data_IF_866566115462
#
_entry.id   IF_866566115462
#
_cell.length_a   1.000
_cell.length_b   1.000
_cell.length_c   1.000
_cell.angle_alpha   90.00
_cell.angle_beta   90.00
_cell.angle_gamma   90.00
#
_symmetry.space_group_name_H-M   'P 1'
#
loop_
_entity.id
_entity.type
_entity.pdbx_description
1 polymer ?
#
# COMPACT_ATOMS: atom_id res chain seq x y z
N UNK A 1 -17.19 -12.02 -0.04
CA UNK A 1 -16.35 -11.22 -1.38
C UNK A 1 -16.64 -11.75 -3.04
N UNK A 2 -17.45 -12.69 -2.89
CA UNK A 2 -17.90 -13.31 -4.42
C UNK A 2 -19.28 -13.05 -4.74
N UNK A 3 -19.23 -12.03 -5.70
CA UNK A 3 -20.16 -12.03 -6.53
C UNK A 3 -20.01 -12.95 -8.26
N UNK A 4 -21.12 -13.61 -8.01
CA UNK A 4 -21.30 -14.55 -9.20
C UNK A 4 -20.56 -13.73 -10.24
N UNK A 5 -19.28 -14.36 -10.44
CA UNK A 5 -18.70 -14.29 -11.64
C UNK A 5 -17.39 -13.10 -11.53
N UNK A 6 -17.29 -12.40 -10.32
CA UNK A 6 -15.67 -11.85 -10.11
C UNK A 6 -14.62 -12.97 -9.82
N UNK A 7 -13.91 -13.05 -10.36
CA UNK A 7 -11.94 -13.75 -10.08
C UNK A 7 -11.62 -13.13 -9.25
N UNK A 8 -11.18 -14.04 -8.23
CA UNK A 8 -10.48 -13.39 -6.56
C UNK A 8 -9.12 -14.28 -6.57
N UNK A 9 -7.97 -13.68 -6.77
CA UNK A 9 -6.68 -13.86 -6.42
C UNK A 9 -6.30 -13.35 -4.98
N UNK A 10 -5.77 -14.76 -3.94
CA UNK A 10 -5.55 -14.25 -2.37
C UNK A 10 -3.57 -14.51 -2.91
N UNK A 11 -2.96 -13.80 -1.99
CA UNK A 11 -1.57 -13.73 -2.13
C UNK A 11 -1.42 -13.36 -0.67
N UNK A 12 -1.09 -14.90 -0.14
CA UNK A 12 -1.03 -14.76 1.56
C UNK A 12 0.60 -14.40 1.78
N UNK A 13 1.30 -13.75 2.86
CA UNK A 13 2.71 -13.04 3.02
C UNK A 13 2.55 -14.00 4.27
N UNK A 14 3.37 -15.20 3.84
CA UNK A 14 3.32 -16.30 5.80
C UNK A 14 5.28 -16.34 5.89
N UNK A 15 5.51 -15.77 7.58
CA UNK A 15 6.96 -16.24 7.83
C UNK A 15 7.09 -17.38 8.55
N UNK A 16 7.15 -18.27 7.75
CA UNK A 16 6.87 -19.63 8.09
C UNK A 16 7.01 -20.84 7.42
N UNK A 17 7.78 -21.94 7.31
CA UNK A 17 7.85 -23.14 6.66
C UNK A 17 6.27 -24.20 6.47
N UNK A 18 5.06 -23.47 6.95
CA UNK A 18 4.07 -24.42 7.01
C UNK A 18 3.03 -22.92 6.77
N UNK A 19 2.50 -23.58 6.05
CA UNK A 19 1.33 -22.88 5.35
C UNK A 19 0.19 -23.91 5.60
N UNK A 20 -0.39 -23.07 6.84
CA UNK A 20 -2.06 -23.55 7.88
C UNK A 20 -3.15 -23.29 7.11
N UNK A 21 -3.12 -21.88 6.71
CA UNK A 21 -4.02 -21.07 6.52
C UNK A 21 -4.76 -21.33 5.15
N UNK A 22 -3.80 -21.58 4.17
CA UNK A 22 -4.46 -21.98 2.70
C UNK A 22 -5.17 -23.43 2.80
N UNK A 23 -5.19 -23.67 3.49
CA UNK A 23 -6.30 -24.80 3.73
C UNK A 23 -7.47 -24.81 4.48
N UNK A 24 -7.78 -23.40 4.91
CA UNK A 24 -9.02 -22.73 5.10
C UNK A 24 -9.70 -22.06 4.03
N UNK A 25 -9.33 -21.93 3.35
CA UNK A 25 -9.95 -21.12 2.17
C UNK A 25 -11.12 -22.44 0.89
N UNK A 26 -11.79 -22.08 0.47
CA UNK A 26 -12.62 -22.80 -0.38
C UNK A 26 -11.68 -23.04 -1.82
N UNK A 27 -11.84 -24.47 -2.12
CA UNK A 27 -10.92 -24.90 -3.99
C UNK A 27 -11.44 -24.32 -4.69
N UNK A 28 -12.69 -22.99 -4.46
CA UNK A 28 -12.92 -22.43 -5.87
C UNK A 28 -11.61 -20.69 -5.65
N UNK A 29 -11.09 -20.91 -4.89
CA UNK A 29 -10.33 -19.29 -5.08
C UNK A 29 -8.87 -19.68 -4.94
N UNK A 30 -7.70 -19.45 -6.01
CA UNK A 30 -6.52 -19.33 -6.31
C UNK A 30 -5.54 -18.92 -5.06
N UNK A 31 -4.67 -19.58 -4.22
CA UNK A 31 -4.30 -18.71 -3.19
C UNK A 31 -2.71 -19.56 -3.76
N UNK A 32 -1.73 -18.26 -3.63
CA UNK A 32 -0.79 -18.01 -3.93
C UNK A 32 -0.10 -17.64 -2.41
N UNK A 33 0.43 -18.35 -1.61
CA UNK A 33 1.41 -18.39 -0.87
C UNK A 33 3.25 -17.72 -0.90
N UNK A 34 3.57 -16.69 -1.07
CA UNK A 34 4.51 -16.23 -0.95
C UNK A 34 5.96 -17.25 0.23
N UNK A 35 5.78 -18.62 0.39
CA UNK A 35 6.78 -18.91 0.99
C UNK A 35 8.41 -18.62 0.29
N UNK A 36 9.36 -17.73 1.12
CA UNK A 36 10.57 -18.52 1.51
C UNK A 36 11.27 -16.63 2.18
N UNK A 37 11.95 -17.42 3.45
CA UNK A 37 12.76 -16.77 4.19
C UNK A 37 14.13 -15.47 3.58
N UNK A 38 14.59 -15.19 4.62
CA UNK A 38 15.35 -14.00 4.45
C UNK A 38 15.42 -12.88 3.67
N UNK A 39 14.85 -12.08 5.06
CA UNK A 39 15.00 -10.66 5.22
C UNK A 39 14.00 -9.64 3.76
N UNK A 40 13.57 -8.74 4.07
CA UNK A 40 12.76 -7.75 4.40
C UNK A 40 12.69 -7.19 2.34
N UNK A 41 13.73 -7.52 1.87
CA UNK A 41 14.42 -6.87 0.22
C UNK A 41 13.46 -7.91 -0.76
N UNK A 42 13.69 -9.20 -0.43
CA UNK A 42 13.34 -9.99 -1.30
C UNK A 42 11.46 -10.58 -1.55
N UNK A 43 10.78 -10.28 -0.02
CA UNK A 43 9.68 -10.32 -0.33
C UNK A 43 8.39 -8.95 -0.97
N UNK A 44 9.44 -8.21 -1.10
CA UNK A 44 9.11 -7.01 -1.87
C UNK A 44 9.41 -7.35 -3.35
N UNK A 45 9.92 -7.52 -4.02
CA UNK A 45 10.31 -7.70 -5.23
C UNK A 45 9.23 -8.97 -6.05
N UNK A 46 9.36 -10.26 -5.16
CA UNK A 46 8.06 -11.01 -5.22
C UNK A 46 7.03 -10.91 -5.53
N UNK A 47 6.71 -10.05 -3.95
CA UNK A 47 5.40 -9.79 -4.73
C UNK A 47 5.12 -8.34 -5.70
N UNK A 48 5.88 -8.07 -5.49
CA UNK A 48 6.11 -6.92 -7.24
C UNK A 48 6.02 -7.85 -8.48
N UNK A 49 6.63 -8.86 -8.47
CA UNK A 49 6.65 -10.03 -9.78
C UNK A 49 5.64 -10.45 -9.95
N UNK A 50 4.84 -11.29 -8.72
CA UNK A 50 3.55 -11.95 -8.80
C UNK A 50 2.57 -10.76 -9.18
N UNK A 51 2.08 -9.52 -8.46
CA UNK A 51 1.29 -8.88 -9.04
C UNK A 51 1.10 -8.59 -10.79
N UNK A 52 2.73 -8.46 -11.26
CA UNK A 52 2.83 -8.00 -12.69
C UNK A 52 2.06 -9.40 -13.31
N UNK A 53 2.99 -10.80 -12.96
CA UNK A 53 2.40 -11.70 -13.68
C UNK A 53 0.71 -11.84 -13.02
N UNK A 54 0.04 -11.16 -12.53
CA UNK A 54 -1.41 -11.31 -12.53
C UNK A 54 -2.30 -10.15 -13.38
N UNK A 55 -1.43 -9.01 -13.73
CA UNK A 55 -1.72 -7.72 -14.61
C UNK A 55 -1.35 -8.65 -16.21
N UNK A 56 -0.50 -8.89 -16.09
CA UNK A 56 -0.40 -9.28 -17.44
C UNK A 56 -1.28 -10.75 -17.94
N UNK A 57 -1.57 -11.78 -16.78
CA UNK A 57 -2.67 -12.54 -17.23
C UNK A 57 -3.83 -12.02 -17.81
N UNK A 58 -4.06 -10.90 -17.11
CA UNK A 58 -5.60 -10.25 -17.10
C UNK A 58 -6.76 -11.00 -16.67
N UNK A 59 -6.79 -11.99 -15.92
CA UNK A 59 -7.90 -13.01 -15.51
C UNK A 59 -8.53 -12.53 -14.23
N UNK A 60 -8.15 -11.93 -13.41
CA UNK A 60 -8.34 -11.63 -12.24
C UNK A 60 -9.17 -10.24 -12.04
N UNK A 61 -10.23 -9.80 -11.36
CA UNK A 61 -10.76 -9.41 -11.03
C UNK A 61 -10.62 -8.23 -9.73
N UNK A 62 -9.94 -8.95 -8.54
CA UNK A 62 -9.94 -8.51 -7.25
C UNK A 62 -8.25 -9.35 -6.95
N UNK A 63 -7.44 -8.68 -6.28
CA UNK A 63 -5.88 -9.32 -5.67
C UNK A 63 -6.69 -9.07 -4.10
N UNK A 64 -6.42 -9.84 -3.24
CA UNK A 64 -6.47 -9.62 -1.57
C UNK A 64 -4.86 -10.48 -0.95
N UNK A 65 -4.15 -9.32 -0.45
CA UNK A 65 -2.94 -9.88 0.43
C UNK A 65 -3.18 -9.53 1.79
N UNK A 66 -3.02 -10.72 2.06
CA UNK A 66 -2.80 -10.62 3.41
C UNK A 66 -1.29 -10.81 4.24
N UNK A 67 -1.49 -9.89 4.46
CA UNK A 67 -0.15 -9.37 5.52
C UNK A 67 0.20 -10.29 6.67
N UNK A 68 1.62 -10.38 7.34
CA UNK A 68 1.48 -10.95 8.49
C UNK A 68 1.71 -9.53 9.41
N UNK A 69 0.92 -10.45 10.79
CA UNK A 69 0.55 -8.99 11.86
C UNK A 69 2.50 -8.16 12.12
N UNK A 70 3.12 -9.06 11.87
CA UNK A 70 4.51 -7.86 11.96
C UNK A 70 5.12 -7.29 10.90
N UNK A 71 4.24 -7.35 9.74
CA UNK A 71 4.76 -6.74 8.24
C UNK A 71 4.48 -5.23 8.69
N UNK A 72 5.50 -4.68 7.88
CA UNK A 72 5.31 -2.75 7.93
C UNK A 72 4.80 -2.88 6.86
N UNK A 73 3.32 -2.34 7.22
CA UNK A 73 2.08 -1.53 5.93
C UNK A 73 2.58 -0.92 5.01
N UNK A 74 3.49 0.01 5.42
CA UNK A 74 3.83 1.48 4.10
C UNK A 74 5.09 0.75 3.44
N UNK A 75 5.71 -0.64 4.09
CA UNK A 75 6.92 -1.38 2.58
C UNK A 75 5.57 -2.02 2.13
N UNK A 76 4.33 -2.55 2.24
CA UNK A 76 3.58 -3.04 1.64
C UNK A 76 3.00 -2.13 0.31
N UNK A 77 2.82 -1.02 0.75
CA UNK A 77 1.81 -0.20 0.17
C UNK A 77 2.66 0.40 -0.98
N UNK A 78 4.25 0.58 -1.01
CA UNK A 78 5.48 0.97 -1.97
C UNK A 78 5.45 -0.19 -2.72
N UNK A 79 5.31 -1.88 -2.16
CA UNK A 79 5.07 -2.79 -3.36
C UNK A 79 4.41 -3.03 -4.32
N UNK A 80 3.11 -2.69 -3.76
CA UNK A 80 1.88 -2.07 -4.11
C UNK A 80 1.68 -1.19 -5.47
N UNK A 81 2.63 -0.16 -5.31
CA UNK A 81 2.79 0.84 -5.44
C UNK A 81 3.77 1.15 -6.94
N UNK A 82 4.92 0.10 -6.91
CA UNK A 82 5.74 0.05 -7.73
C UNK A 82 5.61 0.32 -8.87
N UNK A 83 6.28 1.31 -9.43
CA UNK A 83 6.19 1.71 -11.24
C UNK A 83 5.75 0.85 -12.29
N UNK A 84 6.55 -0.52 -12.22
CA UNK A 84 5.91 -1.77 -13.13
C UNK A 84 4.60 -1.95 -13.03
N UNK A 85 3.99 -1.84 -11.79
CA UNK A 85 2.52 -2.42 -12.06
C UNK A 85 1.30 -1.42 -11.75
N UNK A 86 1.66 -0.34 -11.26
CA UNK A 86 0.74 1.10 -10.69
C UNK A 86 -0.26 0.79 -12.02
N UNK A 87 -0.18 1.19 -13.27
CA UNK A 87 -0.75 0.78 -14.45
C UNK A 87 -1.80 0.20 -14.20
N UNK A 88 -1.40 -0.55 -13.70
CA UNK A 88 -2.16 -2.03 -14.06
C UNK A 88 -3.31 -2.24 -12.94
N UNK A 89 -3.51 -1.16 -11.51
CA UNK A 89 -4.37 -1.96 -11.16
C UNK A 89 -4.80 -0.41 -10.48
N UNK A 90 -5.97 -0.33 -10.02
CA UNK A 90 -6.27 0.47 -8.68
C UNK A 90 -5.73 0.93 -7.26
N UNK A 91 -5.66 2.23 -7.11
CA UNK A 91 -4.82 2.29 -5.58
C UNK A 91 -5.28 1.12 -4.66
N UNK A 92 -4.25 0.55 -3.76
CA UNK A 92 -4.87 -0.26 -2.68
C UNK A 92 -5.36 -0.25 -1.40
N UNK A 93 -6.43 -0.36 -1.09
CA UNK A 93 -7.37 -0.26 0.00
C UNK A 93 -6.88 -1.41 1.45
N UNK A 94 -6.69 -0.68 2.42
CA UNK A 94 -5.90 -1.00 3.60
C UNK A 94 -7.02 -1.40 4.56
N UNK A 95 -7.25 -2.90 4.86
CA UNK A 95 -8.02 -2.66 6.33
C UNK A 95 -7.61 -3.33 7.32
N UNK A 96 -7.12 -2.14 8.55
CA UNK A 96 -6.44 -2.83 9.60
C UNK A 96 -7.75 -4.06 10.20
N UNK A 97 -7.11 -5.02 10.82
CA UNK A 97 -8.23 -5.93 11.68
C UNK A 97 -7.61 -6.14 13.05
N UNK A 98 -8.39 -5.43 13.93
CA UNK A 98 -7.94 -5.39 15.33
C UNK A 98 -8.66 -6.61 15.89
N UNK A 99 -8.19 -7.34 16.84
CA UNK A 99 -8.42 -8.22 18.03
C UNK A 99 -8.86 -7.33 19.49
N UNK A 100 -10.65 -7.43 19.37
CA UNK A 100 -10.71 -6.46 20.12
C UNK A 100 -10.54 -7.01 21.98
N UNK A 101 -10.11 -8.27 21.90
CA UNK A 101 -9.91 -9.27 23.40
C UNK A 101 -8.63 -8.42 23.76
N UNK A 102 -7.58 -8.51 22.70
CA UNK A 102 -6.03 -8.05 23.27
C UNK A 102 -5.62 -6.30 22.51
N UNK A 103 -6.64 -5.87 22.33
CA UNK A 103 -6.30 -4.26 22.02
C UNK A 103 -5.93 -3.31 23.45
N UNK A 104 -6.85 -3.47 24.15
CA UNK A 104 -6.73 -3.03 25.86
C UNK A 104 -5.77 -3.27 26.59
N UNK A 105 -5.23 -5.05 26.05
CA UNK A 105 -3.68 -5.23 26.95
C UNK A 105 -2.48 -5.21 25.92
N UNK A 106 -2.62 -4.24 24.95
CA UNK A 106 -1.23 -4.03 24.65
C UNK A 106 0.12 -3.62 24.65
N UNK A 107 -0.64 -2.80 25.71
CA UNK A 107 0.70 -2.01 26.56
C UNK A 107 1.79 -3.32 27.82
N UNK A 108 1.19 -4.44 27.30
CA UNK A 108 1.97 -5.54 27.93
C UNK A 108 3.22 -6.11 26.81
N UNK A 109 3.06 -5.43 25.50
CA UNK A 109 4.25 -5.85 24.96
C UNK A 109 5.39 -4.87 24.72
N UNK A 110 5.97 -4.83 23.58
CA UNK A 110 7.11 -3.94 24.08
C UNK A 110 7.22 -3.03 23.44
N UNK A 111 7.56 -1.56 23.71
CA UNK A 111 7.67 -0.01 22.69
C UNK A 111 7.01 -0.76 21.07
N UNK A 112 8.00 -1.37 20.56
CA UNK A 112 8.47 -1.14 19.06
C UNK A 112 7.04 -2.32 18.51
N UNK A 113 6.69 -2.96 19.21
CA UNK A 113 5.36 -3.81 18.83
C UNK A 113 4.17 -2.90 19.12
N UNK A 114 4.22 -2.65 20.08
CA UNK A 114 3.01 -1.36 19.74
C UNK A 114 3.13 0.12 19.29
N UNK A 115 4.36 0.27 19.08
CA UNK A 115 4.73 1.64 17.82
C UNK A 115 4.30 0.71 16.12
N UNK A 116 4.49 -0.40 16.11
CA UNK A 116 4.00 -1.44 15.08
C UNK A 116 2.70 -1.79 14.62
N UNK A 117 1.92 -1.55 15.61
CA UNK A 117 0.28 -1.77 15.61
C UNK A 117 -0.15 -0.36 15.78
N UNK A 118 0.28 0.37 16.32
CA UNK A 118 -0.23 1.75 16.15
C UNK A 118 -0.19 1.90 14.39
N UNK A 119 1.17 1.62 14.16
CA UNK A 119 1.28 2.68 12.20
C UNK A 119 0.68 1.26 11.99
N UNK A 120 0.00 0.42 11.82
CA UNK A 120 -0.51 -0.43 10.65
C UNK A 120 -2.22 0.19 10.28
N UNK A 121 -2.58 0.69 11.97
CA UNK A 121 -3.83 1.33 12.47
C UNK A 121 -3.78 2.37 11.67
N UNK A 122 -2.95 3.41 11.82
CA UNK A 122 -2.54 4.49 11.29
C UNK A 122 -2.50 4.58 9.58
N UNK A 123 -2.25 3.57 8.64
CA UNK A 123 -1.87 2.80 7.18
C UNK A 123 -3.70 2.53 6.89
N UNK A 124 -4.14 2.11 7.90
CA UNK A 124 -5.81 1.38 7.20
C UNK A 124 -6.69 2.55 6.80
N UNK A 125 -7.52 2.05 5.86
CA UNK A 125 -8.66 2.91 5.32
C UNK A 125 -10.06 2.48 6.16
N UNK A 126 -9.88 1.05 6.42
CA UNK A 126 -10.79 1.12 7.47
C UNK A 126 -10.60 0.32 8.40
N UNK A 127 -10.72 0.23 9.78
CA UNK A 127 -10.18 -0.63 10.88
C UNK A 127 -11.63 -1.78 11.36
N UNK A 128 -11.59 -2.64 11.05
CA UNK A 128 -12.26 -3.88 11.32
C UNK A 128 -11.66 -4.43 12.75
N UNK A 129 -12.63 -4.12 13.83
CA UNK A 129 -12.89 -4.38 14.79
C UNK A 129 -13.70 -5.39 15.30
N UNK A 130 -12.21 -7.18 15.32
CA UNK A 130 -13.39 -7.99 15.37
C UNK A 130 -13.36 -8.92 16.71
N UNK A 131 -14.51 -9.92 16.77
CA UNK A 131 -14.00 -10.59 18.33
C UNK A 131 -15.06 -9.64 19.06
N UNK A 132 -16.06 -8.89 18.92
CA UNK A 132 -16.63 -7.72 19.80
C UNK A 132 -17.55 -8.87 20.78
N UNK A 133 -17.88 -9.82 20.45
CA UNK A 133 -18.86 -10.57 20.90
C UNK A 133 -17.86 -10.99 22.12
N UNK A 134 -16.52 -11.55 22.25
CA UNK A 134 -15.94 -11.88 23.36
C UNK A 134 -15.38 -10.45 24.80
N UNK A 135 -16.00 -9.60 24.65
CA UNK A 135 -15.43 -8.04 25.06
C UNK A 135 -17.17 -7.32 25.77
N UNK A 136 -16.79 -6.95 26.67
CA UNK A 136 -17.98 -6.18 27.18
C UNK A 136 -18.14 -4.77 26.20
N UNK A 137 -19.48 -4.20 26.58
CA UNK A 137 -19.20 -2.86 26.40
C UNK A 137 -18.60 -1.69 26.57
N UNK A 138 -18.42 -1.48 28.16
CA UNK A 138 -17.89 -0.55 28.88
C UNK A 138 -16.07 -0.83 27.58
N UNK A 139 -15.87 -2.40 27.55
CA UNK A 139 -14.31 -2.43 26.95
C UNK A 139 -14.55 -1.87 25.50
N UNK A 140 -15.24 -1.77 24.54
CA UNK A 140 -16.03 -1.32 23.44
C UNK A 140 -15.83 0.03 23.38
N UNK A 141 -16.36 0.34 24.53
CA UNK A 141 -16.28 1.92 24.73
C UNK A 141 -14.68 2.56 24.71
N UNK A 142 -14.12 1.69 25.73
CA UNK A 142 -12.71 2.08 25.94
C UNK A 142 -11.45 1.75 24.87
N UNK A 143 -11.95 1.01 23.66
CA UNK A 143 -11.73 0.79 22.57
C UNK A 143 -11.78 2.32 21.98
N UNK A 144 -13.08 2.65 21.19
CA UNK A 144 -13.19 3.36 20.42
C UNK A 144 -13.01 4.95 21.04
N UNK A 145 -12.63 4.97 22.05
CA UNK A 145 -11.51 6.11 22.82
C UNK A 145 -10.22 5.80 22.30
N UNK A 146 -9.71 5.10 22.71
CA UNK A 146 -8.41 4.98 22.08
C UNK A 146 -7.88 4.87 20.45
N UNK A 147 -8.97 4.38 20.01
CA UNK A 147 -8.79 4.25 18.71
C UNK A 147 -8.94 6.04 18.38
N UNK A 148 -10.25 6.77 19.18
CA UNK A 148 -10.23 8.15 18.49
C UNK A 148 -9.08 8.87 18.29
N UNK A 149 -8.45 8.31 19.20
CA UNK A 149 -6.65 9.22 20.07
C UNK A 149 -5.82 9.04 18.97
N UNK A 150 -6.01 7.35 18.20
CA UNK A 150 -4.56 7.31 17.52
C UNK A 150 -4.66 7.25 16.07
N UNK A 151 -6.27 6.92 15.65
CA UNK A 151 -6.26 7.51 14.38
C UNK A 151 -8.05 7.81 14.24
N UNK A 152 -8.36 9.17 14.31
CA UNK A 152 -9.61 10.09 14.66
C UNK A 152 -10.19 9.68 13.59
N UNK A 153 -9.68 9.74 12.01
CA UNK A 153 -10.51 9.83 10.95
C UNK A 153 -10.62 8.54 10.32
N UNK A 154 -10.44 7.70 10.90
CA UNK A 154 -10.27 5.94 10.10
C UNK A 154 -11.94 5.87 10.56
N UNK A 155 -12.86 5.32 9.40
CA UNK A 155 -14.09 4.70 9.98
C UNK A 155 -13.64 3.16 10.58
N UNK A 156 -14.29 2.64 11.73
CA UNK A 156 -14.29 1.40 12.29
C UNK A 156 -15.64 0.57 11.85
N UNK A 157 -15.23 -0.41 11.55
CA UNK A 157 -16.35 -1.69 11.87
C UNK A 157 -16.24 -2.60 12.85
N UNK A 158 -17.10 -2.99 13.26
CA UNK A 158 -17.52 -3.51 14.36
C UNK A 158 -18.08 -5.42 13.73
N UNK A 159 -17.58 -6.11 13.96
CA UNK A 159 -18.03 -7.77 13.90
C UNK A 159 -17.38 -8.99 14.82
N UNK A 160 -18.16 -9.89 14.64
CA UNK A 160 -17.27 -10.92 15.00
C UNK A 160 -17.54 -11.88 13.69
N UNK A 161 -16.26 -13.00 13.61
CA UNK A 161 -15.98 -13.84 13.06
C UNK A 161 -15.62 -13.20 11.60
N UNK A 162 -15.13 -12.04 11.79
CA UNK A 162 -14.89 -11.02 10.79
C UNK A 162 -15.81 -11.05 9.55
N UNK A 163 -17.08 -11.44 10.17
CA UNK A 163 -18.11 -11.27 8.70
C UNK A 163 -18.64 -9.39 8.56
N UNK A 164 -17.85 -9.13 7.35
CA UNK A 164 -18.17 -8.44 7.01
C UNK A 164 -19.53 -8.07 5.59
N UNK A 165 -19.94 -7.23 5.59
CA UNK A 165 -20.44 -7.31 4.33
C UNK A 165 -19.87 -6.30 2.92
N UNK A 166 -19.80 -7.01 1.84
CA UNK A 166 -19.48 -6.13 0.42
C UNK A 166 -19.83 -4.65 0.07
N UNK A 167 -21.03 -4.55 0.86
CA UNK A 167 -21.74 -3.12 0.50
C UNK A 167 -20.61 -1.88 1.72
N UNK A 168 -20.54 -3.10 2.84
CA UNK A 168 -19.99 -2.07 3.84
C UNK A 168 -18.42 -2.09 3.89
N UNK A 169 -17.32 -2.79 2.39
CA UNK A 169 -16.51 -2.61 2.55
C UNK A 169 -16.36 -1.77 1.30
N UNK A 170 -16.12 -0.70 1.24
CA UNK A 170 -16.75 0.49 0.04
C UNK A 170 -15.30 0.27 -1.46
N UNK A 171 -15.35 -0.72 -2.20
CA UNK A 171 -14.96 -1.44 -2.76
C UNK A 171 -15.04 -0.11 -4.04
N UNK A 172 -13.30 0.22 -4.18
CA UNK A 172 -13.08 0.78 -5.60
C UNK A 172 -13.59 0.44 -6.64
N UNK A 173 -14.56 1.23 -7.79
CA UNK A 173 -15.07 0.52 -9.03
C UNK A 173 -16.62 0.58 -8.93
N UNK A 174 -17.33 1.10 -8.09
CA UNK A 174 -18.69 1.28 -8.14
C UNK A 174 -19.01 3.24 -7.96
N UNK A 175 -19.16 3.16 -9.25
CA UNK A 175 -19.55 4.38 -9.78
C UNK A 175 -19.02 5.75 -8.91
N UNK A 176 -18.29 6.00 -8.31
CA UNK A 176 -17.99 7.26 -8.00
C UNK A 176 -17.23 8.40 -9.14
N UNK A 177 -18.79 9.46 -9.21
CA UNK A 177 -18.41 10.76 -10.21
C UNK A 177 -16.98 11.14 -8.95
N UNK A 178 -16.11 11.64 -9.45
CA UNK A 178 -14.92 12.30 -8.81
C UNK A 178 -15.24 13.38 -8.04
N UNK A 179 -15.98 13.44 -6.82
CA UNK A 179 -16.67 14.55 -6.01
C UNK A 179 -14.78 14.08 -5.28
N UNK A 180 -14.19 15.05 -5.36
CA UNK A 180 -12.79 15.36 -4.24
C UNK A 180 -13.03 15.22 -2.79
N UNK A 181 -13.87 14.33 -2.43
CA UNK A 181 -14.07 13.90 -1.05
C UNK A 181 -12.83 12.73 -1.09
N UNK A 182 -11.48 13.13 -0.64
CA UNK A 182 -9.91 12.73 0.09
C UNK A 182 -10.34 11.60 0.88
N UNK A 183 -10.17 10.29 0.66
CA UNK A 183 -9.53 9.45 1.71
C UNK A 183 -8.79 9.46 2.42
N UNK A 184 -8.70 9.77 3.32
CA UNK A 184 -7.22 10.53 4.21
C UNK A 184 -6.77 9.20 4.82
N UNK A 185 -5.78 8.35 3.70
CA UNK A 185 -4.95 7.53 4.76
C UNK A 185 -4.23 8.89 5.83
N UNK A 186 -4.46 8.58 6.96
CA UNK A 186 -3.89 9.43 8.03
C UNK A 186 -2.38 10.19 7.83
N UNK A 187 -2.76 11.24 7.05
CA UNK A 187 -1.69 11.67 5.98
C UNK A 187 -0.71 11.52 4.91
N UNK A 188 -1.14 9.75 4.59
CA UNK A 188 -0.28 9.35 3.81
C UNK A 188 -0.59 9.48 2.76
N UNK A 189 -0.46 10.20 1.80
CA UNK A 189 -0.51 9.97 -0.14
C UNK A 189 0.15 9.46 -0.65
N UNK A 190 -0.29 8.89 -1.77
CA UNK A 190 0.28 8.51 -3.10
C UNK A 190 0.32 9.62 -4.49
N UNK A 191 1.18 9.60 -5.03
CA UNK A 191 1.04 10.25 -6.58
C UNK A 191 2.13 9.30 -7.77
N UNK A 192 1.40 8.95 -9.04
CA UNK A 192 1.83 8.51 -9.56
C UNK A 192 2.20 9.62 -11.07
N UNK A 193 3.24 9.81 -11.44
CA UNK A 193 3.17 10.84 -12.86
C UNK A 193 4.07 9.67 -14.02
N UNK A 194 3.87 9.58 -15.19
CA UNK A 194 4.68 9.73 -16.18
C UNK A 194 4.74 10.63 -17.24
N UNK A 195 6.40 9.99 -17.77
CA UNK A 195 6.81 11.37 -18.44
C UNK A 195 6.44 10.80 -19.65
N UNK A 196 6.56 11.70 -20.90
CA UNK A 196 6.77 11.34 -22.02
C UNK A 196 7.62 11.10 -22.77
N UNK A 197 8.52 11.57 -22.25
CA UNK A 197 9.91 11.62 -22.82
C UNK A 197 11.45 11.77 -22.09
N UNK A 198 12.12 11.87 -22.50
CA UNK A 198 13.62 12.57 -21.70
C UNK A 198 13.56 13.82 -20.83
N UNK A 199 13.63 13.76 -19.87
CA UNK A 199 13.67 14.87 -18.88
C UNK A 199 15.23 15.39 -18.82
N UNK A 200 15.48 17.18 -18.66
CA UNK A 200 16.74 17.73 -17.57
C UNK A 200 16.87 16.84 -16.52
N UNK A 201 18.32 16.47 -16.53
CA UNK A 201 18.84 16.28 -15.52
C UNK A 201 19.34 16.87 -14.08
N UNK A 202 19.44 17.99 -14.99
CA UNK A 202 19.74 19.42 -13.14
C UNK A 202 18.64 19.60 -13.39
N UNK A 203 17.62 19.80 -13.61
CA UNK A 203 16.28 20.52 -12.74
C UNK A 203 15.51 19.24 -11.93
N UNK A 204 15.82 17.89 -13.06
CA UNK A 204 15.50 16.88 -11.94
C UNK A 204 16.18 16.47 -10.37
N UNK A 205 17.42 17.06 -10.38
CA UNK A 205 18.46 16.70 -9.37
C UNK A 205 17.73 17.84 -8.55
N UNK A 206 17.61 18.71 -9.27
CA UNK A 206 16.76 20.15 -8.21
C UNK A 206 15.68 19.54 -7.68
N UNK A 207 14.97 19.31 -8.25
CA UNK A 207 13.94 19.19 -8.04
C UNK A 207 13.85 18.03 -6.35
N UNK A 208 14.53 16.72 -6.73
CA UNK A 208 14.66 15.82 -5.87
C UNK A 208 15.36 16.78 -4.47
N UNK A 209 16.03 17.09 -4.67
CA UNK A 209 16.60 17.95 -3.84
C UNK A 209 15.85 18.90 -2.89
N UNK A 210 14.62 19.63 -3.27
CA UNK A 210 14.14 20.70 -2.81
C UNK A 210 12.49 19.65 -2.36
N UNK A 211 12.55 18.31 -2.66
CA UNK A 211 11.18 17.60 -2.00
C UNK A 211 11.32 17.65 -0.65
N UNK A 212 9.97 18.12 -0.17
CA UNK A 212 9.66 18.05 1.35
C UNK A 212 10.11 16.73 2.63
N UNK A 213 10.41 17.70 3.56
CA UNK A 213 10.53 16.04 4.57
C UNK A 213 9.65 15.08 4.62
N UNK A 214 8.15 15.71 4.33
CA UNK A 214 6.95 14.95 4.35
C UNK A 214 7.04 13.55 3.42
N UNK A 215 8.48 14.08 2.15
CA UNK A 215 8.04 12.76 1.18
C UNK A 215 9.37 11.62 2.06
N UNK A 216 8.38 10.35 2.30
CA UNK A 216 8.75 9.26 2.93
C UNK A 216 9.42 8.44 1.67
N UNK A 217 8.94 8.28 0.09
CA UNK A 217 9.36 7.50 -0.71
C UNK A 217 9.39 7.94 -1.77
N UNK A 218 10.55 7.97 -2.82
CA UNK A 218 10.33 8.13 -4.21
C UNK A 218 10.72 6.58 -4.93
N UNK A 219 9.82 6.20 -5.83
CA UNK A 219 10.63 5.46 -6.91
C UNK A 219 10.19 5.22 -8.08
N UNK A 220 11.11 4.98 -9.15
CA UNK A 220 10.49 4.96 -10.63
C UNK A 220 11.76 5.28 -11.77
N UNK A 221 10.96 5.16 -12.93
CA UNK A 221 12.20 5.20 -14.15
C UNK A 221 12.15 6.79 -14.90
N UNK A 222 12.77 7.07 -14.76
CA UNK A 222 13.54 8.13 -15.98
C UNK A 222 14.40 8.10 -16.58
N UNK A 223 14.39 9.13 -17.90
CA UNK A 223 15.46 8.90 -18.85
C UNK A 223 15.56 10.55 -19.01
N UNK A 224 17.31 10.53 -19.33
CA UNK A 224 17.72 12.08 -19.30
C UNK A 224 18.03 12.48 -20.82
N UNK A 225 17.76 13.57 -20.93
CA UNK A 225 18.05 14.52 -22.81
C UNK A 225 19.59 14.39 -23.21
N UNK A 226 20.47 14.50 -22.03
CA UNK A 226 21.73 13.91 -22.40
C UNK A 226 22.00 12.30 -22.26
N UNK A 227 20.93 11.49 -22.02
CA UNK A 227 21.31 10.40 -22.68
C UNK A 227 19.99 9.64 -22.59
N UNK A 228 19.46 10.08 -23.99
CA UNK A 228 17.96 9.86 -24.27
C UNK A 228 17.46 8.12 -24.24
N UNK A 229 18.90 7.13 -24.47
CA UNK A 229 19.02 5.46 -24.72
C UNK A 229 18.82 4.81 -23.22
N UNK A 230 19.02 5.80 -22.16
CA UNK A 230 19.60 5.19 -21.04
C UNK A 230 17.84 5.51 -20.43
N UNK A 231 17.82 4.57 -19.74
CA UNK A 231 16.61 4.51 -18.15
C UNK A 231 17.39 4.52 -17.25
N UNK A 232 17.04 4.97 -16.43
CA UNK A 232 17.62 5.40 -14.98
C UNK A 232 16.33 5.15 -13.72
N UNK A 233 17.23 3.50 -12.76
CA UNK A 233 16.04 3.66 -11.60
C UNK A 233 16.85 4.72 -10.61
N UNK A 234 15.42 5.24 -9.95
CA UNK A 234 15.66 6.34 -9.50
C UNK A 234 14.97 5.52 -8.06
N UNK A 235 15.72 5.90 -6.80
CA UNK A 235 14.91 5.70 -5.65
C UNK A 235 15.41 6.24 -4.46
N UNK A 236 14.22 7.10 -3.96
CA UNK A 236 14.24 8.06 -2.59
C UNK A 236 13.86 7.71 -1.46
N UNK A 237 14.66 7.81 -0.48
CA UNK A 237 14.01 7.40 1.24
C UNK A 237 14.40 8.16 2.30
N UNK A 238 13.95 8.79 2.66
CA UNK A 238 14.17 9.55 3.88
C UNK A 238 15.60 10.61 3.39
N UNK A 239 15.07 11.22 2.34
CA UNK A 239 16.36 12.61 1.89
C UNK A 239 17.51 11.73 1.25
N UNK A 240 17.76 10.04 1.13
CA UNK A 240 18.91 9.82 -0.05
C UNK A 240 18.23 9.25 -1.21
N UNK A 241 19.08 10.18 -2.24
CA UNK A 241 18.55 9.59 -3.32
C UNK A 241 20.02 8.22 -3.78
N UNK A 242 18.95 6.67 -4.81
CA UNK A 242 20.29 6.28 -5.15
C UNK A 242 19.69 6.16 -6.35
N UNK A 243 20.51 5.97 -6.96
CA UNK A 243 20.02 5.81 -9.02
C UNK A 243 21.00 4.80 -9.44
N UNK A 244 20.15 4.07 -10.67
CA UNK A 244 21.62 3.28 -11.25
C UNK A 244 20.90 3.08 -12.87
N UNK A 245 21.83 2.60 -13.85
CA UNK A 245 21.26 2.67 -15.33
C UNK A 245 20.90 1.10 -15.06
N UNK A 246 19.62 0.54 -15.93
CA UNK A 246 19.01 -0.47 -16.21
C UNK A 246 18.84 -0.32 -17.20
N UNK A 247 19.04 -1.65 -17.85
CA UNK A 247 18.81 -2.76 -18.83
C UNK A 247 17.44 -2.62 -20.13
N UNK A 248 16.48 -2.20 -19.28
CA UNK A 248 15.49 -2.73 -19.90
C UNK A 248 14.38 -1.94 -20.64
N UNK A 249 13.55 -1.72 -21.03
CA UNK A 249 12.24 -0.66 -21.32
C UNK A 249 11.50 -0.95 -20.59
N UNK A 250 11.25 0.59 -19.74
CA UNK A 250 10.31 0.66 -18.82
C UNK A 250 9.29 1.98 -19.16
N UNK A 251 8.39 2.31 -18.65
CA UNK A 251 7.76 3.53 -18.40
C UNK A 251 8.28 4.17 -18.08
N UNK A 252 8.59 5.81 -18.56
CA UNK A 252 9.47 6.58 -17.38
C UNK A 252 7.79 6.96 -16.40
N UNK A 253 7.77 6.07 -15.50
CA UNK A 253 6.84 6.22 -14.85
C UNK A 253 7.77 6.66 -12.91
N UNK A 254 7.06 7.53 -12.18
CA UNK A 254 7.71 7.94 -10.83
C UNK A 254 6.60 7.54 -10.01
N UNK A 255 6.60 7.38 -8.70
CA UNK A 255 5.86 7.27 -7.36
C UNK A 255 6.26 7.74 -6.88
N UNK A 256 5.44 8.69 -5.84
CA UNK A 256 5.93 9.41 -5.15
C UNK A 256 4.79 9.04 -3.96
N UNK A 257 5.21 8.71 -2.39
CA UNK A 257 4.75 8.50 -1.35
C UNK A 257 4.98 9.28 -0.23
N UNK A 258 4.15 10.00 0.55
CA UNK A 258 4.38 10.51 1.50
C UNK A 258 2.82 11.17 2.46
N UNK A 259 3.85 11.59 4.02
CA UNK A 259 2.82 12.46 4.37
C UNK A 259 2.15 14.10 3.77
N UNK A 260 0.95 14.24 3.96
CA UNK A 260 0.51 15.56 4.03
C UNK A 260 0.55 15.84 2.70
N UNK A 261 0.77 15.20 1.27
CA UNK A 261 1.49 15.56 0.00
C UNK A 261 0.96 16.23 -0.78
N UNK A 262 1.18 17.77 -0.94
CA UNK A 262 0.81 18.54 -1.96
C UNK A 262 0.74 18.24 -3.60
N UNK A 263 0.28 17.19 -3.78
CA UNK A 263 -0.14 16.52 -5.18
C UNK A 263 -0.12 17.41 -6.24
N UNK A 264 -0.61 18.23 -6.00
CA UNK A 264 -1.02 19.51 -7.13
C UNK A 264 0.59 20.55 -7.41
N UNK A 265 0.90 20.94 -6.20
CA UNK A 265 2.30 21.03 -5.78
C UNK A 265 3.40 20.13 -7.01
N UNK A 266 3.40 19.18 -6.62
CA UNK A 266 4.28 18.10 -6.92
C UNK A 266 4.26 18.39 -8.84
N UNK A 267 2.89 18.26 -8.88
CA UNK A 267 2.85 17.92 -9.98
C UNK A 267 2.64 18.71 -10.93
N UNK A 268 2.70 20.25 -10.59
CA UNK A 268 2.77 21.60 -11.66
C UNK A 268 4.60 21.29 -11.77
N UNK A 269 5.41 20.83 -10.65
CA UNK A 269 6.94 20.78 -10.71
C UNK A 269 7.65 19.77 -11.59
N UNK A 270 6.01 18.58 -11.67
CA UNK A 270 6.79 17.85 -12.47
C UNK A 270 6.97 18.18 -14.22
N UNK A 271 5.30 18.23 -14.56
CA UNK A 271 5.02 18.94 -15.73
C UNK A 271 6.46 20.12 -16.20
N UNK A 272 6.19 21.11 -15.32
CA UNK A 272 7.53 21.95 -15.52
C UNK A 272 9.13 20.73 -16.32
N UNK A 273 9.65 20.12 -15.17
CA UNK A 273 10.35 19.20 -15.70
C UNK A 273 10.07 18.56 -17.39
N UNK A 274 9.20 18.21 -17.35
CA UNK A 274 8.61 17.69 -18.94
C UNK A 274 8.69 18.82 -20.05
N UNK A 275 8.29 20.06 -19.93
CA UNK A 275 8.29 21.00 -20.95
C UNK A 275 8.86 21.86 -20.93
N UNK A 276 10.08 21.87 -20.27
CA UNK A 276 11.19 22.79 -20.21
C UNK A 276 12.04 22.14 -21.05
#
# INVERSE_FOLDING_TARGET
LLKNDEKIKIIMNEFGTFDIDSNSISNEIEVHSLINGCVCCDLKQELVYELKAIALKGDVNHVIIEATGIAHSLELLVACQDPQIVNFFEKPIIYGVLDATRFLERHQYTENTVSLMEDQLKLSDMIIINKIDLVTDDSLEKIDKQLSIICASIPTYKTTYGQVSLEELDLPGKDREISSHHHHHHGIKSMTYTFTGPIDRQLFYQFIMKLPESVLRLKGYVSFRDQPNAIYEFQYAYGLPDYGIIGMHLPLTIVIIGETLDTNHIRNQLDMLQFT
#
